data_IF_312576672875
#
_entry.id   IF_312576672875
#
_cell.length_a   1.000
_cell.length_b   1.000
_cell.length_c   1.000
_cell.angle_alpha   90.00
_cell.angle_beta   90.00
_cell.angle_gamma   90.00
#
_symmetry.space_group_name_H-M   'P 1'
#
loop_
_entity.id
_entity.type
_entity.pdbx_description
1 polymer ?
#
# COMPACT_ATOMS: atom_id res chain seq x y z
N UNK A 1 4.50 -11.63 3.96
CA UNK A 1 3.53 -11.82 3.01
C UNK A 1 2.16 -10.84 3.86
N UNK A 2 1.26 -10.60 3.31
CA UNK A 2 0.12 -10.06 3.86
C UNK A 2 -1.29 -10.90 3.95
N UNK A 3 -2.33 -10.61 4.66
CA UNK A 3 -3.31 -11.13 4.37
C UNK A 3 -4.57 -10.38 4.63
N UNK A 4 -5.72 -10.67 3.77
CA UNK A 4 -7.00 -10.18 3.91
C UNK A 4 -7.99 -10.98 4.02
N UNK A 5 -9.16 -10.95 4.77
CA UNK A 5 -10.07 -11.23 4.81
C UNK A 5 -11.37 -11.15 3.19
N UNK A 6 -11.12 -10.48 2.82
CA UNK A 6 -11.77 -9.75 1.54
C UNK A 6 -11.57 -10.69 0.46
N UNK A 7 -12.63 -11.44 -0.53
CA UNK A 7 -12.54 -11.85 -1.76
C UNK A 7 -12.26 -10.88 -2.86
N UNK A 8 -12.36 -9.70 -2.69
CA UNK A 8 -12.83 -8.19 -3.42
C UNK A 8 -11.51 -7.04 -2.61
N UNK A 9 -10.11 -7.34 -2.56
CA UNK A 9 -9.85 -6.34 -1.48
C UNK A 9 -9.46 -5.03 -2.57
N UNK A 10 -9.16 -3.99 -1.87
CA UNK A 10 -8.67 -3.18 -2.36
C UNK A 10 -7.14 -2.62 -2.31
N UNK A 11 -6.23 -2.72 -2.98
CA UNK A 11 -4.76 -2.45 -3.49
C UNK A 11 -4.91 -1.11 -3.39
N UNK A 12 -3.12 -1.08 -2.34
CA UNK A 12 -2.97 0.83 -2.56
C UNK A 12 -1.20 0.80 -3.15
N UNK A 13 -0.83 1.14 -3.56
CA UNK A 13 0.57 1.47 -3.70
C UNK A 13 1.06 3.30 -3.67
N UNK A 14 2.03 3.47 -3.53
CA UNK A 14 2.71 4.82 -3.50
C UNK A 14 3.05 5.21 -4.71
N UNK A 15 3.06 6.36 -5.92
CA UNK A 15 3.69 7.09 -6.85
C UNK A 15 4.39 8.25 -6.61
N UNK A 16 5.77 8.48 -6.52
CA UNK A 16 6.36 9.87 -5.98
C UNK A 16 6.86 10.61 -7.04
N UNK A 17 6.69 9.85 -8.35
CA UNK A 17 6.79 10.65 -9.26
C UNK A 17 5.44 11.82 -10.05
N UNK A 18 5.93 13.31 -10.14
CA UNK A 18 4.92 13.63 -10.87
C UNK A 18 4.58 14.07 -12.11
N UNK A 19 5.41 13.12 -12.59
CA UNK A 19 5.38 12.95 -14.51
C UNK A 19 3.85 11.82 -14.33
N UNK A 20 3.10 11.53 -15.02
CA UNK A 20 2.25 10.62 -15.58
C UNK A 20 2.73 9.94 -16.41
N UNK A 21 2.79 8.65 -16.15
CA UNK A 21 3.17 7.38 -17.20
C UNK A 21 2.08 6.41 -17.08
N UNK A 22 2.24 6.16 -18.21
CA UNK A 22 1.88 4.13 -18.23
C UNK A 22 1.91 3.33 -17.65
N UNK A 23 1.17 2.92 -17.02
CA UNK A 23 1.08 1.69 -15.88
C UNK A 23 0.23 0.52 -15.92
N UNK A 24 0.85 -0.58 -15.42
CA UNK A 24 0.17 -1.95 -15.53
C UNK A 24 -0.22 -2.42 -13.77
N UNK A 25 -1.34 -2.49 -13.79
CA UNK A 25 -1.41 -3.82 -12.76
C UNK A 25 -1.93 -5.08 -13.11
N UNK A 26 -1.03 -6.17 -12.44
CA UNK A 26 -1.06 -7.70 -12.73
C UNK A 26 -1.17 -8.11 -11.99
N UNK A 27 -2.74 -9.35 -12.06
CA UNK A 27 -3.00 -10.09 -10.95
C UNK A 27 -1.85 -11.94 -11.22
N UNK A 28 -1.81 -12.78 -10.11
CA UNK A 28 -1.08 -13.92 -10.28
C UNK A 28 -1.46 -15.22 -8.96
N UNK A 29 -1.79 -15.74 -9.71
CA UNK A 29 -2.60 -16.94 -8.66
C UNK A 29 -1.06 -18.01 -8.96
N UNK A 30 -0.58 -18.94 -7.88
CA UNK A 30 0.17 -20.07 -7.74
C UNK A 30 -0.13 -20.87 -8.39
N UNK A 31 0.51 -21.92 -9.13
CA UNK A 31 0.09 -23.05 -9.39
C UNK A 31 0.56 -24.45 -8.85
N UNK A 32 0.01 -25.47 -8.72
CA UNK A 32 0.66 -26.94 -7.97
C UNK A 32 1.96 -27.15 -7.92
N UNK A 33 3.04 -26.12 -8.72
CA UNK A 33 4.52 -26.38 -8.91
C UNK A 33 5.03 -24.82 -8.08
N UNK A 34 3.89 -23.88 -7.30
CA UNK A 34 4.42 -22.78 -6.84
C UNK A 34 4.79 -21.85 -7.93
N UNK A 35 4.40 -21.90 -9.20
CA UNK A 35 5.22 -21.20 -10.26
C UNK A 35 3.66 -19.87 -10.41
N UNK A 36 3.79 -18.47 -10.22
CA UNK A 36 2.51 -17.30 -10.85
C UNK A 36 2.37 -17.99 -12.26
N UNK A 37 1.07 -17.68 -12.38
CA UNK A 37 0.28 -17.93 -13.42
C UNK A 37 -0.78 -16.54 -13.11
N UNK A 38 -0.76 -15.92 -15.17
CA UNK A 38 -1.84 -14.44 -14.70
C UNK A 38 -2.76 -14.84 -14.72
N UNK A 39 -4.08 -14.38 -14.00
CA UNK A 39 -5.19 -14.02 -13.65
C UNK A 39 -5.81 -12.82 -14.43
N UNK A 40 -6.65 -12.97 -15.72
CA UNK A 40 -7.35 -12.19 -15.96
C UNK A 40 -6.16 -11.40 -17.23
N UNK A 41 -6.55 -10.06 -17.40
CA UNK A 41 -5.58 -9.50 -18.82
C UNK A 41 -4.73 -8.39 -17.78
N UNK A 42 -3.55 -7.93 -17.65
CA UNK A 42 -3.09 -6.83 -17.12
C UNK A 42 -4.49 -5.48 -17.07
N UNK A 43 -4.78 -5.30 -16.17
CA UNK A 43 -5.42 -4.05 -15.56
C UNK A 43 -4.43 -2.55 -16.39
N UNK A 44 -4.85 -1.53 -17.60
CA UNK A 44 -4.05 -0.50 -17.87
C UNK A 44 -4.86 0.75 -17.02
N UNK A 45 -3.16 1.75 -16.78
CA UNK A 45 -3.62 2.78 -15.87
C UNK A 45 -2.97 3.56 -16.10
N UNK A 46 -3.18 4.83 -15.60
CA UNK A 46 -2.62 6.13 -15.87
C UNK A 46 -1.45 6.35 -14.40
N UNK A 47 -0.41 6.68 -14.23
CA UNK A 47 0.30 6.90 -12.96
C UNK A 47 -0.59 8.40 -12.17
N UNK A 48 -0.60 8.39 -11.27
CA UNK A 48 -0.73 9.68 -10.80
C UNK A 48 0.33 10.19 -9.13
N UNK A 49 0.55 10.87 -9.03
CA UNK A 49 1.22 11.42 -7.90
C UNK A 49 0.53 10.93 -6.91
N UNK A 50 1.06 10.38 -6.16
CA UNK A 50 0.34 10.19 -4.43
C UNK A 50 0.00 8.47 -4.24
N UNK A 51 -1.02 8.17 -3.56
CA UNK A 51 -1.85 7.04 -3.08
C UNK A 51 -2.64 6.73 -4.14
N UNK A 52 -2.22 5.57 -4.94
CA UNK A 52 -2.88 5.37 -6.13
C UNK A 52 -3.81 4.15 -5.09
N UNK A 53 -5.31 3.74 -5.70
CA UNK A 53 -6.14 2.38 -5.09
C UNK A 53 -6.40 1.74 -6.28
N UNK A 54 -6.55 0.79 -6.07
CA UNK A 54 -7.58 0.16 -7.34
C UNK A 54 -8.49 -0.91 -6.53
N UNK A 55 -9.52 -0.97 -6.95
CA UNK A 55 -10.61 -2.56 -5.62
C UNK A 55 -11.10 -3.04 -6.97
N UNK A 56 -10.09 -4.44 -6.65
CA UNK A 56 -10.67 -5.61 -7.50
C UNK A 56 -12.16 -5.69 -7.49
N UNK A 57 -13.18 -4.99 -6.96
CA UNK A 57 -14.82 -5.32 -7.01
C UNK A 57 -15.07 -4.61 -8.01
N UNK A 58 -14.45 -3.22 -8.68
CA UNK A 58 -14.78 -2.21 -9.37
C UNK A 58 -14.04 -3.17 -11.15
N UNK A 59 -13.27 -4.29 -10.93
CA UNK A 59 -12.54 -4.75 -12.05
C UNK A 59 -13.43 -6.19 -12.26
N UNK A 60 -14.20 -6.55 -11.40
CA UNK A 60 -14.93 -7.79 -11.38
C UNK A 60 -13.64 -9.05 -11.15
N UNK A 61 -12.60 -8.69 -10.66
CA UNK A 61 -11.80 -9.86 -9.99
C UNK A 61 -12.16 -10.62 -8.67
N UNK A 62 -12.57 -11.33 -8.63
CA UNK A 62 -13.01 -12.43 -7.02
C UNK A 62 -11.62 -12.79 -6.64
N UNK A 63 -10.85 -13.06 -5.33
CA UNK A 63 -10.01 -13.72 -4.91
C UNK A 63 -10.96 -14.87 -4.35
N UNK A 64 -10.24 -16.27 -4.39
CA UNK A 64 -10.52 -17.15 -3.95
C UNK A 64 -10.00 -17.58 -2.58
N UNK A 65 -10.49 -17.88 -1.03
CA UNK A 65 -10.94 -18.17 -0.13
C UNK A 65 -9.43 -19.10 0.28
N UNK A 66 -8.30 -19.14 0.87
CA UNK A 66 -7.39 -20.09 0.95
C UNK A 66 -6.40 -20.22 0.17
N UNK A 67 -6.63 -19.40 -0.80
CA UNK A 67 -5.72 -19.37 -2.22
C UNK A 67 -4.49 -17.72 -1.36
N UNK A 68 -3.14 -18.31 -2.16
CA UNK A 68 -2.09 -17.05 -2.37
C UNK A 68 -2.57 -15.97 -3.51
N UNK A 69 -2.35 -15.05 -4.05
CA UNK A 69 -1.80 -14.47 -5.19
C UNK A 69 -0.77 -13.78 -5.00
N UNK A 70 -0.43 -13.14 -6.11
CA UNK A 70 0.50 -12.10 -6.22
C UNK A 70 0.41 -10.98 -7.00
N UNK A 71 0.01 -9.93 -6.88
CA UNK A 71 -0.27 -9.00 -7.25
C UNK A 71 1.11 -8.06 -7.53
N UNK A 72 1.06 -7.16 -8.88
CA UNK A 72 2.19 -6.29 -9.21
C UNK A 72 1.49 -5.17 -10.20
N UNK A 73 2.21 -4.07 -9.70
CA UNK A 73 2.18 -3.00 -10.26
C UNK A 73 3.36 -2.50 -10.99
N UNK A 74 3.25 -1.87 -12.41
CA UNK A 74 4.50 -1.45 -13.21
C UNK A 74 3.95 -0.43 -13.92
N UNK A 75 4.99 0.34 -13.48
CA UNK A 75 5.24 1.77 -14.39
C UNK A 75 6.15 1.77 -15.30
N UNK A 76 5.58 1.88 -16.34
CA UNK A 76 6.11 1.80 -17.94
C UNK A 76 7.15 2.92 -18.22
N UNK A 77 8.21 2.38 -18.01
CA UNK A 77 9.28 4.18 -18.45
C UNK A 77 9.61 4.48 -19.16
N UNK A 78 10.34 3.43 -20.28
CA UNK A 78 10.50 2.96 -21.48
C UNK A 78 9.92 1.97 -21.81
N UNK A 79 9.30 2.23 -23.30
CA UNK A 79 8.76 0.69 -23.91
C UNK A 79 9.84 0.35 -24.49
N UNK A 80 10.67 0.59 -25.13
CA UNK A 80 12.24 0.02 -25.45
C UNK A 80 12.97 -0.36 -24.42
N UNK A 81 12.22 -0.49 -23.41
CA UNK A 81 13.81 -0.96 -22.59
C UNK A 81 13.35 -1.29 -20.83
N UNK A 82 12.89 -2.87 -21.46
CA UNK A 82 11.27 -2.82 -19.80
C UNK A 82 12.44 -3.11 -18.67
N UNK A 83 13.74 -3.36 -18.66
CA UNK A 83 14.68 -3.29 -17.60
C UNK A 83 14.51 -2.04 -16.85
N UNK A 84 13.83 -0.78 -17.48
CA UNK A 84 14.14 0.58 -16.56
C UNK A 84 12.43 0.65 -16.24
N UNK A 85 11.37 -0.26 -16.18
CA UNK A 85 10.24 -0.51 -15.64
C UNK A 85 10.66 -0.53 -13.63
N UNK A 86 9.48 0.27 -13.28
CA UNK A 86 9.66 0.35 -11.69
C UNK A 86 8.14 -0.45 -11.41
N UNK A 87 8.46 -1.75 -10.40
CA UNK A 87 7.59 -2.60 -9.98
C UNK A 87 7.80 -2.79 -8.84
N UNK A 88 6.76 -2.55 -8.38
CA UNK A 88 6.27 -2.91 -7.00
C UNK A 88 5.64 -4.25 -7.13
N UNK A 89 6.07 -5.43 -6.06
CA UNK A 89 5.18 -6.63 -6.16
C UNK A 89 4.84 -7.06 -4.67
N UNK A 90 4.24 -7.75 -4.27
CA UNK A 90 3.96 -7.91 -2.97
C UNK A 90 2.55 -9.40 -3.07
N UNK A 91 2.73 -10.51 -1.95
CA UNK A 91 1.84 -11.68 -2.20
C UNK A 91 0.72 -11.33 -0.99
N UNK A 92 -0.97 -11.89 -1.47
CA UNK A 92 -1.45 -11.48 -0.50
C UNK A 92 -2.20 -13.01 -0.55
N UNK A 93 -2.61 -13.56 0.94
CA UNK A 93 -3.52 -14.55 1.27
C UNK A 93 -4.65 -14.05 1.56
N UNK A 94 -5.64 -14.83 0.90
CA UNK A 94 -6.81 -14.68 1.42
C UNK A 94 -7.66 -16.14 2.29
N UNK A 95 -7.27 -15.45 3.44
CA UNK A 95 -7.73 -16.22 4.64
C UNK A 95 -9.60 -16.29 5.27
N UNK A 96 -9.74 -17.22 5.98
CA UNK A 96 -11.44 -17.22 6.01
C UNK A 96 -11.62 -16.44 7.40
N UNK A 97 -12.61 -16.11 7.49
CA UNK A 97 -12.98 -15.13 8.25
C UNK A 97 -13.21 -16.07 9.81
N UNK A 98 -12.25 -15.98 10.90
CA UNK A 98 -12.88 -16.45 11.84
C UNK A 98 -14.47 -16.07 12.99
N UNK A 99 -14.67 -17.05 12.86
CA UNK A 99 -16.52 -17.01 13.63
C UNK A 99 -16.23 -15.51 14.85
N UNK A 100 -15.39 -15.34 15.71
CA UNK A 100 -15.40 -14.57 16.74
C UNK A 100 -14.63 -12.88 16.10
N UNK A 101 -13.93 -13.28 14.84
CA UNK A 101 -13.37 -11.94 14.25
C UNK A 101 -14.68 -11.04 14.06
N UNK A 102 -15.39 -12.01 13.08
CA UNK A 102 -16.92 -11.74 12.39
C UNK A 102 -17.36 -11.14 13.56
N UNK A 103 -17.57 -12.02 14.32
CA UNK A 103 -19.03 -10.96 15.99
C UNK A 103 -18.24 -9.47 16.41
N UNK A 104 -17.17 -9.49 16.31
CA UNK A 104 -16.46 -8.50 17.14
C UNK A 104 -16.49 -7.50 15.75
N UNK A 105 -16.91 -7.52 14.56
CA UNK A 105 -16.71 -6.90 13.40
C UNK A 105 -18.16 -5.90 13.32
N UNK A 106 -19.00 -6.84 14.01
CA UNK A 106 -20.38 -6.71 14.06
C UNK A 106 -20.75 -5.68 15.12
N UNK A 107 -20.25 -5.40 16.03
CA UNK A 107 -20.06 -4.57 17.05
C UNK A 107 -19.81 -3.00 16.61
N UNK A 108 -18.76 -3.51 15.93
CA UNK A 108 -18.33 -1.58 15.44
C UNK A 108 -19.37 -1.05 14.73
N UNK A 109 -18.85 0.38 14.49
CA UNK A 109 -20.13 1.12 14.05
C UNK A 109 -19.07 1.80 13.15
N UNK A 110 -18.26 2.33 13.68
CA UNK A 110 -17.53 3.54 12.62
C UNK A 110 -16.28 2.81 11.48
N UNK A 111 -15.96 3.48 10.67
CA UNK A 111 -15.15 3.17 10.01
C UNK A 111 -13.89 3.21 10.20
N UNK A 112 -13.57 3.89 11.51
CA UNK A 112 -11.71 4.26 12.13
C UNK A 112 -12.05 2.77 12.81
N UNK A 113 -13.12 2.80 13.83
CA UNK A 113 -13.06 1.74 14.64
C UNK A 113 -12.84 -0.03 13.98
N UNK A 114 -13.59 -0.30 12.95
CA UNK A 114 -12.93 -1.20 11.85
C UNK A 114 -12.02 -1.51 11.93
N UNK A 115 -11.01 -0.39 11.15
CA UNK A 115 -9.89 0.08 10.94
C UNK A 115 -9.04 -0.39 11.94
N UNK A 116 -9.17 -0.31 13.25
CA UNK A 116 -8.38 -0.32 14.22
C UNK A 116 -8.59 -2.32 14.33
N UNK A 117 -9.71 -2.25 14.13
CA UNK A 117 -10.05 -3.90 14.61
C UNK A 117 -9.29 -4.91 13.25
N UNK A 118 -9.26 -4.66 12.36
CA UNK A 118 -8.58 -5.04 11.53
C UNK A 118 -6.62 -4.91 11.13
N UNK A 119 -6.57 -3.61 11.68
CA UNK A 119 -4.97 -3.83 11.98
C UNK A 119 -4.21 -4.65 13.07
N UNK A 120 -5.28 -4.36 14.41
CA UNK A 120 -4.70 -5.12 15.38
C UNK A 120 -5.02 -6.45 15.18
N UNK A 121 -5.57 -7.57 14.23
CA UNK A 121 -5.97 -8.92 13.95
C UNK A 121 -4.74 -9.01 12.95
N UNK A 122 -3.76 -8.41 12.49
CA UNK A 122 -2.94 -8.51 11.35
C UNK A 122 -3.56 -8.06 9.51
N UNK A 123 -4.99 -7.84 9.90
CA UNK A 123 -5.20 -7.91 8.39
C UNK A 123 -5.35 -6.58 7.47
N UNK A 124 -3.77 -6.24 7.40
CA UNK A 124 -3.47 -4.71 7.14
C UNK A 124 -4.18 -4.26 6.00
N UNK A 125 -4.50 -5.77 4.43
CA UNK A 125 -5.12 -5.25 3.42
C UNK A 125 -6.36 -4.51 3.81
N UNK A 126 -7.15 -5.14 4.25
CA UNK A 126 -8.80 -4.57 4.99
C UNK A 126 -8.69 -3.68 6.09
N UNK A 127 -7.73 -3.12 6.67
CA UNK A 127 -7.47 -2.12 7.29
C UNK A 127 -6.68 -1.09 6.58
N UNK A 128 -6.03 -1.05 5.51
CA UNK A 128 -5.79 0.04 4.71
C UNK A 128 -7.09 0.16 3.63
N UNK A 129 -7.66 -0.58 3.01
CA UNK A 129 -8.96 -0.62 2.40
C UNK A 129 -9.85 -0.08 3.03
N UNK A 130 -9.98 -0.31 4.31
CA UNK A 130 -10.92 0.64 5.14
C UNK A 130 -10.83 2.20 5.07
N UNK A 131 -9.45 2.40 5.79
CA UNK A 131 -9.05 3.56 5.83
C UNK A 131 -9.40 4.20 4.73
N UNK A 132 -8.66 4.00 4.07
CA UNK A 132 -8.96 4.65 2.10
C UNK A 132 -10.24 5.38 1.60
N UNK A 133 -11.39 4.25 2.38
CA UNK A 133 -12.85 4.78 2.14
C UNK A 133 -13.35 6.03 2.46
N UNK A 134 -12.14 6.07 3.96
CA UNK A 134 -12.60 7.06 4.78
C UNK A 134 -12.03 8.84 4.12
N UNK A 135 -11.24 8.78 3.23
CA UNK A 135 -9.94 9.89 2.62
C UNK A 135 -10.71 10.02 1.71
N UNK A 136 -10.60 11.08 1.03
CA UNK A 136 -11.30 11.36 -0.91
C UNK A 136 -10.17 10.32 -1.59
N UNK A 137 -10.52 11.07 -3.05
CA UNK A 137 -9.42 10.16 -3.70
C UNK A 137 -8.44 10.52 -3.72
N UNK A 138 -7.38 9.76 -4.12
CA UNK A 138 -5.90 10.27 -4.28
C UNK A 138 -4.83 10.87 -3.20
N UNK A 139 -5.82 10.78 -1.73
CA UNK A 139 -5.50 10.74 -0.34
C UNK A 139 -5.25 10.08 0.05
N UNK A 140 -4.19 10.18 1.10
CA UNK A 140 -3.90 9.46 2.32
C UNK A 140 -5.33 9.13 3.38
N UNK A 141 -5.33 10.43 3.59
CA UNK A 141 -6.26 10.56 4.82
C UNK A 141 -5.34 10.78 6.45
N UNK A 142 -5.91 11.17 7.09
CA UNK A 142 -5.48 10.87 8.54
C UNK A 142 -5.44 9.57 9.45
N UNK A 143 -6.26 8.37 8.85
CA UNK A 143 -6.97 7.71 9.14
C UNK A 143 -5.54 6.85 9.05
N UNK A 144 -5.30 6.13 7.56
CA UNK A 144 -4.40 5.48 7.16
C UNK A 144 -2.46 5.78 7.05
N UNK A 145 -2.72 7.80 7.62
CA UNK A 145 -1.29 7.64 7.85
C UNK A 145 -1.19 7.56 9.53
N UNK A 146 -2.29 7.44 10.27
CA UNK A 146 -1.98 7.00 11.46
C UNK A 146 -1.51 5.62 10.93
N UNK A 147 -2.27 4.48 10.63
CA UNK A 147 -2.25 3.28 10.14
C UNK A 147 -0.35 2.95 9.89
N UNK A 148 0.27 3.57 8.94
CA UNK A 148 1.37 3.95 8.42
C UNK A 148 2.22 4.27 9.53
N UNK A 149 2.13 5.03 10.22
CA UNK A 149 3.25 5.45 11.17
C UNK A 149 3.13 4.86 12.33
N UNK A 150 2.03 3.58 12.83
CA UNK A 150 2.46 2.88 13.67
C UNK A 150 3.08 1.47 13.12
N UNK A 151 2.90 1.13 11.81
CA UNK A 151 3.78 -0.27 11.41
C UNK A 151 4.89 0.42 11.21
N UNK A 152 5.55 1.66 11.26
CA UNK A 152 6.82 2.23 11.02
C UNK A 152 7.49 2.19 12.21
N UNK A 153 6.54 1.99 13.55
CA UNK A 153 7.45 1.82 14.96
C UNK A 153 6.98 0.29 15.08
N UNK A 154 6.62 -0.70 14.34
CA UNK A 154 6.20 -1.83 14.94
C UNK A 154 7.41 -2.84 14.34
N UNK A 155 8.31 -1.81 12.51
CA UNK A 155 9.07 -3.19 12.21
C UNK A 155 10.58 -2.52 13.28
N UNK A 156 11.02 -4.05 13.48
CA UNK A 156 12.69 -3.48 14.07
C UNK A 156 13.35 -3.18 12.74
N UNK A 157 14.73 -1.85 13.08
CA UNK A 157 15.51 -1.32 12.62
C UNK A 157 15.90 -1.42 11.84
N UNK A 158 16.67 -3.38 12.34
CA UNK A 158 17.53 -4.04 11.20
C UNK A 158 16.76 -4.62 9.57
N UNK A 159 15.71 -4.13 9.85
CA UNK A 159 14.30 -4.64 8.77
C UNK A 159 14.50 -3.67 7.62
N UNK A 160 15.24 -2.46 8.36
CA UNK A 160 14.99 -1.14 7.28
C UNK A 160 15.83 -0.83 6.05
N UNK A 161 16.12 -1.03 4.75
CA UNK A 161 16.73 -1.02 3.34
C UNK A 161 18.02 0.29 3.91
N UNK A 162 19.04 -0.48 3.68
CA UNK A 162 20.16 0.77 3.62
C UNK A 162 19.54 2.44 3.01
N UNK A 163 19.14 2.17 1.98
CA UNK A 163 18.39 3.17 0.82
C UNK A 163 17.66 4.12 1.58
N UNK A 164 16.96 3.32 2.58
CA UNK A 164 15.92 4.29 3.32
C UNK A 164 16.38 5.25 3.88
N UNK A 165 17.50 4.37 4.99
CA UNK A 165 18.49 5.41 6.05
C UNK A 165 18.92 6.63 5.21
N UNK A 166 19.65 6.51 3.92
CA UNK A 166 20.29 7.65 3.19
C UNK A 166 19.16 8.63 2.97
N UNK A 167 17.90 8.18 2.37
CA UNK A 167 16.37 9.64 2.00
C UNK A 167 16.33 9.92 3.54
N UNK A 168 16.20 9.15 4.78
CA UNK A 168 16.11 9.95 5.95
C UNK A 168 17.13 10.49 6.47
N UNK A 169 18.24 10.44 6.15
CA UNK A 169 19.42 11.63 6.72
C UNK A 169 19.73 12.59 5.70
N UNK A 170 19.34 12.55 4.67
CA UNK A 170 19.11 13.85 3.86
C UNK A 170 17.77 14.42 4.04
N UNK A 171 16.60 13.86 4.18
CA UNK A 171 15.68 15.02 4.77
C UNK A 171 15.96 15.52 5.94
N UNK A 172 16.59 14.94 7.28
CA UNK A 172 17.04 15.06 8.48
C UNK A 172 17.77 16.36 8.30
N UNK A 173 19.13 15.90 7.12
CA UNK A 173 19.80 17.26 7.19
C UNK A 173 19.31 18.55 6.44
N UNK A 174 18.27 18.35 5.38
CA UNK A 174 17.58 19.35 5.13
C UNK A 174 16.69 19.91 6.15
N UNK A 175 15.88 19.38 6.79
CA UNK A 175 15.39 19.84 7.81
C UNK A 175 16.07 20.79 8.77
N UNK A 176 17.53 20.30 9.41
CA UNK A 176 18.40 20.95 10.29
C UNK A 176 19.10 22.42 9.70
N UNK A 177 19.44 22.12 8.64
CA UNK A 177 19.40 23.26 7.36
C UNK A 177 18.53 24.47 7.40
N UNK A 178 16.91 24.24 7.04
CA UNK A 178 15.79 25.08 6.83
C UNK A 178 15.77 25.26 8.37
N UNK A 179 16.08 24.79 9.65
CA UNK A 179 16.07 25.53 10.94
C UNK A 179 17.09 26.38 11.59
N UNK A 180 18.42 25.78 10.81
CA UNK A 180 19.19 27.16 11.19
C UNK A 180 19.61 28.14 10.50
N UNK A 181 18.67 28.28 9.08
CA UNK A 181 18.38 29.34 8.16
C UNK A 181 17.10 30.21 8.85
N UNK A 182 15.68 29.49 9.34
CA UNK A 182 14.78 30.41 9.59
C UNK A 182 15.70 31.06 11.56
N UNK A 183 16.12 29.85 12.11
CA UNK A 183 17.21 31.30 13.24
C UNK A 183 17.77 32.39 13.27
N UNK A 184 18.39 32.26 12.17
CA UNK A 184 19.43 33.18 11.27
C UNK A 184 18.52 34.51 11.08
N UNK A 185 17.10 33.96 10.24
CA UNK A 185 16.37 35.04 10.06
C UNK A 185 15.83 36.30 11.01
N UNK A 186 15.92 35.27 12.32
CA UNK A 186 15.21 35.91 13.01
C UNK A 186 16.05 36.90 14.10
N UNK A 187 17.12 36.84 13.85
CA UNK A 187 18.43 37.00 15.05
C UNK A 187 19.43 38.92 13.83
N UNK A 188 18.55 38.27 12.98
CA UNK A 188 18.87 39.89 12.42
C UNK A 188 17.94 40.82 12.54
N UNK A 189 17.09 40.65 12.97
CA UNK A 189 15.71 41.78 13.25
C UNK A 189 15.52 42.43 14.49
#
# INVERSE_FOLDING_TARGET
MGATLSTHPTLAWFVPDAIIKPMEFRLYEYDAQGKPQPVGQPIQLQSSPGIMRLSLAREQLKLTVGKTYLWQVVILCDPDSPSSDLIVRSDIQVVETPLAFAQQLAQVNTGSEKVELYAGAGFWYDAMGEALQLAPPWQLGEVAASLLRDLVNLEPDETRPEIYTAELELIENTRSILRATDSRKERQK
#
